data_IF_513035975033
#
_entry.id   IF_513035975033
#
_cell.length_a   1.000
_cell.length_b   1.000
_cell.length_c   1.000
_cell.angle_alpha   90.00
_cell.angle_beta   90.00
_cell.angle_gamma   90.00
#
_symmetry.space_group_name_H-M   'P 1'
#
loop_
_entity.id
_entity.type
_entity.pdbx_description
1 polymer ?
#
# COMPACT_ATOMS: atom_id res chain seq x y z
N UNK A 1 5.22 -13.56 6.86
CA UNK A 1 5.31 -13.59 5.36
C UNK A 1 4.64 -14.75 4.59
N UNK A 2 3.60 -13.55 3.83
CA UNK A 2 2.62 -14.46 3.08
C UNK A 2 2.70 -14.70 1.63
N UNK A 3 3.36 -15.84 1.40
CA UNK A 3 3.38 -16.75 0.36
C UNK A 3 2.06 -16.89 -0.65
N UNK A 4 1.84 -15.23 -1.54
CA UNK A 4 0.80 -15.87 -2.38
C UNK A 4 1.07 -16.45 -3.87
N UNK A 5 0.61 -17.76 -3.92
CA UNK A 5 0.77 -18.65 -5.46
C UNK A 5 -0.07 -18.04 -5.95
N UNK A 6 -0.19 -16.98 -7.97
CA UNK A 6 -0.99 -17.17 -8.73
C UNK A 6 -0.78 -18.29 -9.97
N UNK A 7 -0.92 -18.83 -9.98
CA UNK A 7 -1.37 -19.53 -11.24
C UNK A 7 -1.67 -18.65 -12.63
N UNK A 8 -1.01 -18.63 -13.88
CA UNK A 8 -1.32 -17.88 -15.01
C UNK A 8 -1.32 -19.25 -15.89
N UNK A 9 -2.30 -18.94 -16.74
CA UNK A 9 -2.68 -19.95 -18.02
C UNK A 9 -2.51 -19.36 -18.99
N UNK A 10 -1.52 -19.50 -20.12
CA UNK A 10 -1.40 -19.02 -21.44
C UNK A 10 -1.07 -20.43 -22.68
N UNK A 11 -1.22 -19.86 -23.92
CA UNK A 11 -1.24 -20.48 -25.18
C UNK A 11 -0.13 -21.88 -24.98
N UNK A 12 1.10 -21.98 -23.77
CA UNK A 12 1.90 -22.92 -24.19
C UNK A 12 2.15 -23.90 -22.65
N UNK A 13 0.80 -23.28 -21.77
CA UNK A 13 0.52 -23.83 -20.40
C UNK A 13 0.69 -23.59 -19.27
N UNK A 14 0.48 -23.59 -17.81
CA UNK A 14 0.15 -23.39 -16.56
C UNK A 14 1.80 -22.81 -16.31
N UNK A 15 1.78 -21.47 -15.93
CA UNK A 15 3.04 -20.77 -15.19
C UNK A 15 2.79 -20.31 -14.22
N UNK A 16 3.54 -20.78 -12.82
CA UNK A 16 2.79 -20.83 -11.81
C UNK A 16 4.28 -19.60 -11.14
N UNK A 17 3.44 -18.72 -10.75
CA UNK A 17 4.58 -17.01 -10.02
C UNK A 17 4.40 -17.65 -8.53
N UNK A 18 5.43 -17.44 -8.13
CA UNK A 18 5.19 -17.24 -6.27
C UNK A 18 5.90 -16.06 -5.90
N UNK A 19 5.05 -15.65 -5.34
CA UNK A 19 5.32 -14.00 -4.86
C UNK A 19 5.37 -13.95 -3.65
N UNK A 20 6.72 -14.01 -2.80
CA UNK A 20 7.07 -13.69 -1.07
C UNK A 20 6.16 -12.69 -0.88
N UNK A 21 6.48 -11.54 -1.42
CA UNK A 21 5.57 -10.22 -0.71
C UNK A 21 4.37 -9.67 -1.36
N UNK A 22 3.60 -10.52 -1.95
CA UNK A 22 2.71 -9.70 -2.48
C UNK A 22 1.27 -9.88 -1.44
N UNK A 23 0.86 -8.61 -1.59
CA UNK A 23 -0.61 -8.45 -1.19
C UNK A 23 -1.76 -8.78 -1.85
N UNK A 24 -2.23 -10.01 -2.15
CA UNK A 24 -3.60 -10.25 -2.79
C UNK A 24 -4.36 -9.57 -2.34
N UNK A 25 -4.75 -8.51 -3.35
CA UNK A 25 -6.16 -6.91 -2.92
C UNK A 25 -6.99 -7.16 -4.30
N UNK A 26 -7.61 -8.20 -4.37
CA UNK A 26 -8.61 -7.82 -5.67
C UNK A 26 -9.93 -6.91 -5.72
N UNK A 27 -9.98 -6.16 -4.23
CA UNK A 27 -10.90 -5.45 -4.12
C UNK A 27 -10.56 -4.00 -3.74
N UNK A 28 -9.58 -3.55 -4.23
CA UNK A 28 -8.62 -2.19 -3.93
C UNK A 28 -9.54 -1.58 -4.32
N UNK A 29 -10.47 -0.88 -4.01
CA UNK A 29 -11.30 0.16 -4.24
C UNK A 29 -10.39 1.93 -4.30
N UNK A 30 -8.78 1.40 -3.60
CA UNK A 30 -8.81 2.69 -3.17
C UNK A 30 -6.92 3.12 -4.10
N UNK A 31 -6.62 4.36 -3.64
CA UNK A 31 -4.98 4.43 -4.75
C UNK A 31 -4.02 3.79 -3.99
N UNK A 32 -2.93 2.95 -4.47
CA UNK A 32 -2.17 2.38 -3.82
C UNK A 32 -1.30 3.59 -3.71
N UNK A 33 -0.49 3.96 -2.86
CA UNK A 33 0.70 5.58 -3.02
C UNK A 33 1.90 4.72 -2.33
N UNK A 34 3.04 5.70 -3.06
CA UNK A 34 4.31 4.99 -3.17
C UNK A 34 4.96 5.74 -1.80
N UNK A 35 5.07 5.16 -0.83
CA UNK A 35 5.86 5.73 0.31
C UNK A 35 7.40 6.15 0.31
N UNK A 36 8.13 5.58 -0.72
CA UNK A 36 9.27 5.82 -0.88
C UNK A 36 9.51 7.05 -1.98
N UNK A 37 8.39 7.23 -3.24
CA UNK A 37 8.77 8.76 -3.66
C UNK A 37 8.24 9.56 -2.88
N UNK A 38 7.07 9.43 -1.58
CA UNK A 38 6.71 10.65 -0.95
C UNK A 38 7.78 11.24 -0.13
N UNK A 39 9.06 9.89 0.29
CA UNK A 39 10.22 10.10 0.98
C UNK A 39 11.18 11.00 -0.29
N UNK A 40 11.40 10.50 -0.65
CA UNK A 40 12.58 11.24 -1.73
C UNK A 40 12.25 12.50 -1.88
N UNK A 41 10.66 13.01 -2.17
CA UNK A 41 10.05 14.50 -1.91
C UNK A 41 10.28 15.33 -1.26
N UNK A 42 10.14 14.81 0.46
CA UNK A 42 11.20 15.24 2.04
C UNK A 42 9.60 14.98 2.11
N UNK A 43 8.44 14.24 1.71
CA UNK A 43 7.23 13.99 3.04
C UNK A 43 7.79 13.23 3.95
N UNK A 44 6.95 13.64 5.26
CA UNK A 44 6.76 12.51 6.09
C UNK A 44 5.96 11.75 6.74
N UNK A 45 6.44 10.61 6.92
CA UNK A 45 5.26 9.47 7.69
C UNK A 45 4.65 9.13 8.62
N UNK A 46 4.51 9.36 9.69
CA UNK A 46 4.46 8.25 11.14
C UNK A 46 3.89 7.64 11.35
N UNK A 47 4.27 6.32 11.51
CA UNK A 47 2.93 5.67 11.79
C UNK A 47 2.84 5.24 13.34
N UNK A 48 1.88 4.85 14.02
CA UNK A 48 1.70 4.78 15.16
C UNK A 48 0.00 4.61 15.82
N UNK A 49 -0.16 3.24 16.60
CA UNK A 49 -1.39 3.01 17.07
C UNK A 49 -2.70 2.99 15.89
N UNK A 50 -2.28 2.16 15.36
CA UNK A 50 -2.81 1.82 14.04
C UNK A 50 -3.51 3.67 12.57
N UNK A 51 -2.98 4.15 12.93
CA UNK A 51 -2.71 5.48 12.08
C UNK A 51 -1.11 5.80 11.45
N UNK A 52 -1.66 6.37 10.03
CA UNK A 52 -0.84 6.83 9.38
C UNK A 52 -0.91 8.16 8.96
N UNK A 53 -0.06 9.04 9.96
CA UNK A 53 0.13 10.96 9.17
C UNK A 53 1.26 10.50 8.53
N UNK A 54 0.54 11.94 7.25
CA UNK A 54 1.20 12.39 6.48
C UNK A 54 1.70 13.73 6.33
N UNK A 55 2.96 14.30 6.75
CA UNK A 55 3.27 15.89 6.76
C UNK A 55 4.53 16.03 5.43
N UNK A 56 3.89 17.09 5.33
CA UNK A 56 4.34 18.09 4.15
C UNK A 56 6.18 18.25 4.31
N UNK A 57 6.84 18.58 3.73
CA UNK A 57 8.19 19.01 3.45
C UNK A 57 8.36 20.29 4.65
N UNK A 58 7.05 20.98 4.93
CA UNK A 58 7.46 21.72 5.57
C UNK A 58 6.73 22.00 7.35
N UNK A 59 6.45 20.23 7.60
CA UNK A 59 5.96 19.94 8.35
C UNK A 59 4.51 20.05 8.84
N UNK A 60 3.93 20.20 8.01
CA UNK A 60 1.99 20.25 7.86
C UNK A 60 1.23 18.91 7.78
N UNK A 61 0.50 18.66 8.77
CA UNK A 61 -0.15 17.64 8.48
C UNK A 61 -1.06 17.86 7.78
N UNK A 62 -1.41 16.96 6.22
CA UNK A 62 -2.41 16.98 5.44
C UNK A 62 -3.34 16.01 4.96
N UNK A 63 -2.95 14.39 5.43
CA UNK A 63 -3.92 13.45 5.33
C UNK A 63 -3.81 12.65 6.18
N UNK A 64 -4.24 11.88 6.56
CA UNK A 64 -4.85 10.98 7.48
C UNK A 64 -4.66 9.29 7.05
N UNK A 65 -4.16 8.39 7.38
CA UNK A 65 -4.85 6.61 7.10
C UNK A 65 -5.12 6.01 7.97
N UNK A 66 -6.60 5.06 8.16
CA UNK A 66 -6.48 4.33 9.18
C UNK A 66 -6.21 3.13 8.70
N UNK A 67 -5.47 2.19 9.74
CA UNK A 67 -5.27 0.82 9.42
C UNK A 67 -6.41 0.02 9.54
N UNK A 68 -6.22 -0.98 8.82
CA UNK A 68 -7.21 -2.51 8.62
C UNK A 68 -7.16 -3.54 7.87
N UNK A 69 -6.80 -4.33 8.38
CA UNK A 69 -6.55 -5.66 7.38
C UNK A 69 -4.90 -5.36 7.26
N UNK A 70 -4.10 -4.94 7.86
CA UNK A 70 -3.02 -4.93 6.91
C UNK A 70 -2.55 -3.99 6.05
N UNK A 71 -3.93 -3.26 5.79
CA UNK A 71 -3.11 -1.58 5.01
C UNK A 71 -3.27 -0.48 5.75
N UNK A 72 -3.20 0.42 5.29
CA UNK A 72 -3.85 1.76 5.67
C UNK A 72 -4.63 2.35 5.02
N UNK A 73 -6.34 2.62 4.95
CA UNK A 73 -6.56 3.27 3.92
C UNK A 73 -6.65 4.76 4.44
N UNK A 74 -6.25 5.32 2.76
CA UNK A 74 -6.53 7.22 3.34
C UNK A 74 -7.81 7.28 3.25
N UNK A 75 -8.19 8.70 4.06
CA UNK A 75 -9.32 9.67 4.19
C UNK A 75 -9.09 10.71 3.12
N UNK A 76 -10.05 9.91 2.07
CA UNK A 76 -10.52 10.91 0.77
C UNK A 76 -11.01 12.51 1.64
N UNK A 77 -10.50 13.48 1.21
CA UNK A 77 -11.85 14.64 1.58
C UNK A 77 -12.92 14.21 0.77
N UNK A 78 -14.21 14.44 1.51
CA UNK A 78 -15.48 15.15 1.14
C UNK A 78 -15.46 15.72 -0.51
#
# INVERSE_FOLDING_TARGET
>A
MILTVKTFTNEKGDVKLTFEDALHVPDVSYNLVSISRMDALGYQILFGKGVAKFFSPTGTHFLTGHGSGGLYRLDEKP
#
